data_IF_743744761827
#
_entry.id   IF_743744761827
#
_cell.length_a   1.000
_cell.length_b   1.000
_cell.length_c   1.000
_cell.angle_alpha   90.00
_cell.angle_beta   90.00
_cell.angle_gamma   90.00
#
_symmetry.space_group_name_H-M   'P 1'
#
loop_
_entity.id
_entity.type
_entity.pdbx_description
1 polymer ?
#
# COMPACT_ATOMS: atom_id res chain seq x y z
N UNK A 1 -23.98 4.87 -20.02
CA UNK A 1 -23.49 5.25 -18.29
C UNK A 1 -22.09 4.77 -18.37
N UNK A 2 -20.87 5.64 -17.95
CA UNK A 2 -19.42 5.44 -18.15
C UNK A 2 -18.81 5.15 -16.44
N UNK A 3 -18.33 3.91 -16.21
CA UNK A 3 -18.16 2.96 -14.89
C UNK A 3 -17.13 4.25 -14.93
N UNK A 4 -16.95 4.23 -13.57
CA UNK A 4 -16.19 5.41 -12.70
C UNK A 4 -15.41 4.74 -11.91
N UNK A 5 -14.17 4.52 -11.37
CA UNK A 5 -13.27 3.55 -10.54
C UNK A 5 -13.12 4.68 -9.58
N UNK A 6 -12.47 4.75 -7.98
CA UNK A 6 -12.16 6.28 -7.86
C UNK A 6 -11.12 5.32 -6.64
N UNK A 7 -9.92 5.98 -6.60
CA UNK A 7 -8.77 5.84 -5.25
C UNK A 7 -9.17 5.47 -4.15
N UNK A 8 -9.33 4.15 -3.52
CA UNK A 8 -9.85 4.16 -1.82
C UNK A 8 -8.34 3.71 -1.35
N UNK A 9 -8.22 5.00 -0.58
CA UNK A 9 -6.76 5.26 0.42
C UNK A 9 -6.87 4.10 1.31
N UNK A 10 -7.90 3.81 2.01
CA UNK A 10 -7.81 2.46 3.02
C UNK A 10 -7.06 1.08 2.56
N UNK A 11 -8.03 0.54 1.09
CA UNK A 11 -7.60 -0.32 0.96
C UNK A 11 -5.83 0.25 0.09
N UNK A 12 -5.69 0.60 -0.57
CA UNK A 12 -3.92 1.59 -0.59
C UNK A 12 -3.41 0.93 0.66
N UNK A 13 -3.42 1.59 2.02
CA UNK A 13 -2.97 1.59 2.93
C UNK A 13 -2.88 -0.29 3.30
N UNK A 14 -4.09 -0.47 3.59
CA UNK A 14 -4.04 -2.60 3.97
C UNK A 14 -3.48 -3.08 2.75
N UNK A 15 -3.57 -2.74 1.13
CA UNK A 15 -2.73 -3.49 0.85
C UNK A 15 -1.43 -3.56 0.83
N UNK A 16 -0.95 -2.58 0.87
CA UNK A 16 0.59 -2.32 0.84
C UNK A 16 0.87 -2.98 2.21
N UNK A 17 0.57 -3.03 3.67
CA UNK A 17 0.62 -3.59 4.58
C UNK A 17 0.50 -5.09 4.88
N UNK A 18 -0.67 -5.67 3.94
CA UNK A 18 -0.70 -6.66 3.67
C UNK A 18 0.17 -7.30 2.73
N UNK A 19 1.02 -6.88 1.55
CA UNK A 19 2.14 -7.13 0.75
C UNK A 19 3.36 -7.01 2.00
N UNK A 20 3.72 -6.15 2.89
CA UNK A 20 4.30 -6.23 3.36
C UNK A 20 4.58 -7.23 4.73
N UNK A 21 3.52 -7.97 4.91
CA UNK A 21 2.84 -8.81 6.04
C UNK A 21 3.64 -10.20 5.39
N UNK A 22 3.51 -10.05 3.89
CA UNK A 22 3.99 -11.66 3.26
C UNK A 22 5.35 -11.56 3.07
N UNK A 23 6.29 -10.31 2.71
CA UNK A 23 7.31 -10.30 3.03
C UNK A 23 7.73 -9.18 3.87
N UNK A 24 8.25 -9.69 5.55
CA UNK A 24 8.85 -8.66 6.14
C UNK A 24 10.50 -8.18 6.40
N UNK A 25 10.25 -6.87 5.67
CA UNK A 25 11.33 -6.49 5.18
C UNK A 25 11.10 -5.41 3.40
N UNK A 26 10.29 -5.80 3.29
CA UNK A 26 10.17 -5.18 2.03
C UNK A 26 9.95 -3.48 2.34
N UNK A 27 10.55 -2.81 1.17
CA UNK A 27 10.55 -1.54 1.45
C UNK A 27 9.19 -0.88 0.48
N UNK A 28 8.63 0.29 0.57
CA UNK A 28 7.86 0.62 0.15
C UNK A 28 7.27 0.66 -1.35
N UNK A 29 8.78 0.68 -1.77
CA UNK A 29 9.41 1.29 -3.60
C UNK A 29 9.00 0.24 -4.16
N UNK A 30 9.02 -1.32 -3.39
CA UNK A 30 9.26 -2.64 -3.83
C UNK A 30 7.89 -3.39 -3.70
N UNK A 31 7.24 -2.62 -2.55
CA UNK A 31 5.83 -3.03 -2.22
C UNK A 31 4.57 -2.08 -3.26
N UNK A 32 5.01 -1.41 -3.99
CA UNK A 32 4.50 -0.53 -5.09
C UNK A 32 4.55 -1.11 -6.39
N UNK A 33 5.80 -1.77 -6.50
CA UNK A 33 5.81 -2.98 -7.47
C UNK A 33 4.69 -3.72 -7.70
N UNK A 34 4.86 -4.51 -6.29
CA UNK A 34 3.90 -5.75 -5.97
C UNK A 34 2.64 -5.54 -6.25
N UNK A 35 2.21 -4.16 -5.62
CA UNK A 35 0.32 -3.65 -5.88
C UNK A 35 0.45 -3.25 -7.33
N UNK A 36 0.98 -3.08 -8.20
CA UNK A 36 1.49 -2.84 -9.85
C UNK A 36 1.39 -3.97 -10.32
N UNK A 37 1.39 -5.06 -10.44
CA UNK A 37 1.26 -6.56 -11.04
C UNK A 37 -0.05 -7.17 -10.55
N UNK A 38 -0.16 -7.05 -8.70
CA UNK A 38 -1.24 -7.54 -8.39
C UNK A 38 -2.51 -6.93 -8.75
N UNK A 39 -2.69 -5.25 -9.48
CA UNK A 39 -3.70 -4.50 -9.67
C UNK A 39 -3.91 -4.71 -11.12
N UNK A 40 -2.58 -5.22 -11.78
CA UNK A 40 -2.71 -5.50 -13.48
C UNK A 40 -3.18 -7.10 -14.01
N UNK A 41 -3.00 -7.59 -12.73
CA UNK A 41 -3.70 -9.37 -12.35
C UNK A 41 -5.15 -9.71 -12.07
N UNK A 42 -5.62 -8.78 -10.95
CA UNK A 42 -6.73 -8.42 -10.87
C UNK A 42 -7.75 -7.85 -11.62
N UNK A 43 -7.50 -6.76 -12.50
CA UNK A 43 -8.17 -6.09 -13.65
C UNK A 43 -8.06 -7.21 -14.46
N UNK A 44 -7.40 -7.86 -15.14
CA UNK A 44 -7.49 -9.01 -16.05
C UNK A 44 -8.32 -10.26 -15.96
N UNK A 45 -8.46 -10.69 -14.67
CA UNK A 45 -9.08 -11.54 -14.13
C UNK A 45 -10.53 -11.31 -13.74
N UNK A 46 -11.08 -9.87 -12.81
CA UNK A 46 -12.10 -10.01 -12.54
C UNK A 46 -12.81 -8.53 -13.14
N UNK A 47 -12.09 -7.83 -14.20
CA UNK A 47 -12.59 -6.47 -14.50
C UNK A 47 -12.79 -5.28 -13.46
N UNK A 48 -12.09 -5.48 -12.78
CA UNK A 48 -11.97 -4.56 -11.75
C UNK A 48 -10.81 -3.93 -10.76
N UNK A 49 -10.37 -3.05 -10.45
CA UNK A 49 -8.96 -2.56 -10.02
C UNK A 49 -9.47 -3.12 -8.42
N UNK A 50 -8.56 -3.13 -7.41
CA UNK A 50 -8.15 -3.57 -5.76
C UNK A 50 -8.09 -2.41 -5.28
N UNK A 51 -7.49 -0.90 -5.79
CA UNK A 51 -7.58 0.33 -5.33
C UNK A 51 -7.72 1.26 -5.75
N UNK A 52 -7.63 1.25 -7.27
CA UNK A 52 -8.09 2.38 -8.49
C UNK A 52 -7.06 3.17 -8.64
N UNK A 53 -5.70 3.15 -8.38
CA UNK A 53 -4.62 4.21 -8.38
C UNK A 53 -4.79 4.65 -9.75
N UNK A 54 -4.13 5.68 -10.17
CA UNK A 54 -2.91 5.90 -11.62
C UNK A 54 -2.00 5.55 -11.24
N UNK A 55 -1.13 4.67 -11.55
CA UNK A 55 -0.31 3.86 -11.95
C UNK A 55 0.69 4.83 -13.10
N UNK A 56 1.83 5.63 -12.68
CA UNK A 56 2.61 5.93 -13.65
C UNK A 56 4.80 5.38 -14.07
N UNK A 57 4.67 5.14 -15.04
CA UNK A 57 5.97 4.53 -15.29
C UNK A 57 7.11 5.93 -14.70
N UNK A 58 7.72 5.86 -13.73
CA UNK A 58 9.26 6.08 -13.06
C UNK A 58 10.24 5.52 -13.88
N UNK A 59 11.69 6.03 -13.71
CA UNK A 59 12.62 5.57 -14.21
C UNK A 59 13.26 4.09 -13.67
N UNK A 60 12.66 3.95 -11.87
CA UNK A 60 12.98 2.73 -11.59
C UNK A 60 11.44 2.10 -11.27
N UNK A 61 10.36 2.17 -12.01
CA UNK A 61 9.37 1.22 -12.12
C UNK A 61 8.17 1.82 -12.31
N UNK A 62 7.08 0.64 -12.43
CA UNK A 62 5.73 1.60 -12.30
C UNK A 62 5.58 2.44 -10.81
N UNK A 63 4.74 2.92 -10.19
CA UNK A 63 4.64 3.45 -8.83
C UNK A 63 2.73 4.45 -8.93
N UNK A 64 2.66 4.07 -7.95
CA UNK A 64 0.87 4.23 -7.75
C UNK A 64 1.04 5.75 -7.11
N UNK A 65 0.64 6.63 -8.00
CA UNK A 65 0.56 7.89 -7.58
C UNK A 65 0.69 8.55 -6.52
N UNK A 66 -1.32 8.74 -6.26
CA UNK A 66 -1.92 8.78 -4.91
C UNK A 66 -1.67 8.05 -3.84
N UNK A 67 -1.19 7.11 -3.70
CA UNK A 67 -0.75 6.29 -2.64
C UNK A 67 1.00 6.44 -2.54
N UNK A 68 1.78 7.03 -3.29
CA UNK A 68 3.08 7.69 -3.16
C UNK A 68 2.45 9.02 -2.51
N UNK A 69 1.94 10.15 -3.12
CA UNK A 69 1.78 10.78 -2.41
C UNK A 69 1.29 11.10 -1.18
N UNK A 70 0.25 10.24 -0.79
CA UNK A 70 0.19 9.77 0.61
C UNK A 70 1.10 9.08 1.44
N UNK A 71 2.01 8.32 1.31
CA UNK A 71 3.04 7.98 2.09
C UNK A 71 4.38 9.21 1.81
N UNK A 72 4.69 9.23 1.15
CA UNK A 72 5.14 10.87 0.83
C UNK A 72 4.65 11.93 2.33
N UNK A 73 3.66 12.32 2.93
CA UNK A 73 3.31 13.01 3.46
C UNK A 73 2.91 14.34 2.15
N UNK A 74 2.75 14.49 1.35
CA UNK A 74 2.30 15.27 0.49
C UNK A 74 1.26 15.47 0.12
N UNK A 75 -0.04 14.31 0.51
CA UNK A 75 -1.10 14.85 0.64
C UNK A 75 -2.06 14.52 1.84
N UNK A 76 -2.10 16.05 2.34
CA UNK A 76 -2.80 16.41 3.66
C UNK A 76 -4.30 16.17 3.50
N UNK A 77 -4.83 15.06 2.88
CA UNK A 77 -6.10 14.58 2.92
C UNK A 77 -6.64 14.13 4.14
N UNK A 78 -7.62 15.13 4.80
CA UNK A 78 -8.49 15.10 5.31
C UNK A 78 -8.17 14.21 7.30
N UNK A 79 -7.53 14.63 8.10
CA UNK A 79 -7.73 14.36 9.65
C UNK A 79 -7.49 12.71 9.78
N UNK A 80 -7.40 12.35 9.03
CA UNK A 80 -6.93 10.34 9.46
C UNK A 80 -5.36 10.58 9.46
N UNK A 81 -5.59 9.34 10.48
CA UNK A 81 -4.25 8.60 11.39
C UNK A 81 -3.12 8.55 10.34
N UNK A 82 -2.06 8.97 10.70
CA UNK A 82 -0.27 8.98 10.03
C UNK A 82 -0.91 7.26 9.65
N UNK A 83 -0.13 7.17 7.99
CA UNK A 83 -0.07 5.45 7.64
C UNK A 83 1.03 4.47 8.66
N UNK A 84 1.47 5.46 8.87
CA UNK A 84 1.87 4.35 9.76
C UNK A 84 1.29 3.80 11.17
N UNK A 85 0.49 4.53 11.99
CA UNK A 85 -0.52 4.42 12.53
C UNK A 85 -1.73 3.22 12.33
N UNK A 86 -1.69 3.68 10.40
CA UNK A 86 -3.13 2.55 10.07
C UNK A 86 -2.61 1.58 9.96
N UNK A 87 -0.98 1.40 9.39
CA UNK A 87 -0.36 -0.29 9.59
C UNK A 87 -0.15 -0.76 10.86
N UNK A 88 -0.27 0.14 11.74
CA UNK A 88 0.10 -0.49 13.25
C UNK A 88 -1.14 -0.92 13.28
N UNK A 89 -2.22 -0.65 13.33
CA UNK A 89 -3.82 -0.98 13.45
C UNK A 89 -4.00 -2.75 12.72
N UNK A 90 -3.99 -2.37 11.14
CA UNK A 90 -3.77 -3.34 10.31
C UNK A 90 -2.86 -4.84 11.11
N UNK A 91 -1.89 -4.57 11.31
CA UNK A 91 -0.85 -5.20 11.74
C UNK A 91 -1.74 -5.88 12.92
N UNK A 92 -2.19 -5.01 14.09
CA UNK A 92 -2.61 -5.49 15.23
C UNK A 92 -3.98 -6.40 15.21
N UNK A 93 -4.62 -6.03 14.19
CA UNK A 93 -6.11 -6.82 13.76
C UNK A 93 -6.33 -7.90 12.77
N UNK A 94 -5.27 -7.83 11.95
CA UNK A 94 -4.71 -9.02 10.88
C UNK A 94 -3.50 -9.89 11.20
N UNK A 95 -2.26 -8.93 11.78
CA UNK A 95 -1.47 -9.92 11.93
C UNK A 95 -0.94 -10.41 13.64
N UNK A 96 -2.26 -10.73 14.61
CA UNK A 96 -1.26 -11.05 15.84
C UNK A 96 -0.93 -12.74 15.88
N UNK A 97 -1.16 -13.50 15.00
CA UNK A 97 -0.51 -14.61 15.13
C UNK A 97 0.42 -15.57 14.27
N UNK A 98 1.02 -14.99 13.40
CA UNK A 98 1.70 -15.15 12.89
C UNK A 98 3.34 -13.93 12.61
N UNK A 99 3.54 -12.70 13.20
CA UNK A 99 4.41 -11.92 12.99
C UNK A 99 4.91 -12.01 14.31
N UNK A 100 6.45 -12.29 13.96
CA UNK A 100 7.35 -11.71 15.46
C UNK A 100 7.75 -10.21 15.85
N UNK A 101 7.39 -9.72 17.10
CA UNK A 101 7.74 -8.45 17.34
C UNK A 101 8.84 -7.53 16.09
N UNK A 102 9.89 -8.30 16.31
CA UNK A 102 10.57 -7.72 14.99
C UNK A 102 10.45 -7.54 13.67
N UNK A 103 9.31 -8.49 13.20
CA UNK A 103 9.06 -8.77 11.79
C UNK A 103 8.00 -7.24 11.70
N UNK A 104 7.08 -7.23 13.17
CA UNK A 104 6.35 -5.90 13.19
C UNK A 104 6.80 -4.51 12.75
N UNK A 105 7.81 -4.76 14.02
CA UNK A 105 9.28 -3.40 13.89
C UNK A 105 9.72 -3.01 12.16
N UNK A 106 10.20 -4.24 11.41
CA UNK A 106 10.95 -3.80 10.53
C UNK A 106 9.52 -3.97 9.54
N UNK A 107 8.48 -3.96 9.54
CA UNK A 107 6.99 -3.29 8.45
C UNK A 107 6.89 -2.26 8.85
N UNK A 108 6.86 -1.42 9.66
CA UNK A 108 6.06 -0.27 10.37
C UNK A 108 7.63 0.27 9.72
N UNK A 109 9.16 0.61 10.18
CA UNK A 109 10.29 1.05 9.90
C UNK A 109 10.55 1.19 8.46
N UNK A 110 10.23 0.24 7.37
CA UNK A 110 10.06 0.42 6.45
C UNK A 110 9.34 0.40 5.63
N UNK A 111 7.86 0.75 6.08
CA UNK A 111 6.72 1.08 4.84
C UNK A 111 6.92 3.03 5.28
N UNK A 112 6.85 3.17 6.88
CA UNK A 112 7.09 4.53 7.06
C UNK A 112 8.38 4.96 6.49
N UNK A 113 9.32 4.42 6.53
CA UNK A 113 10.33 4.96 6.17
C UNK A 113 10.49 5.64 3.91
N UNK A 114 10.30 6.79 4.07
CA UNK A 114 10.34 7.86 3.36
C UNK A 114 12.01 7.12 2.52
N UNK A 115 12.31 7.45 1.22
CA UNK A 115 13.34 7.61 0.67
C UNK A 115 14.03 9.36 1.27
#
# INVERSE_FOLDING_TARGET
>A
MALRFQFDERKGTEALAYIATQWPGITVFYASKVLFFAEKKHLNTYGRPIVADTFVAMPNGPVPSTLYDFIRGNLGLSGEQPLAERISQFIADQAPRTLTPNQRNLIINNLAGLP
#
